data_IF_820179178097
#
_entry.id   IF_820179178097
#
_cell.length_a   1.000
_cell.length_b   1.000
_cell.length_c   1.000
_cell.angle_alpha   90.00
_cell.angle_beta   90.00
_cell.angle_gamma   90.00
#
_symmetry.space_group_name_H-M   'P 1'
#
loop_
_entity.id
_entity.type
_entity.pdbx_description
1 polymer ?
#
# COMPACT_ATOMS: atom_id res chain seq x y z
N UNK A 1 -26.99 -13.15 25.15
CA UNK A 1 -26.15 -14.15 25.00
C UNK A 1 -24.72 -13.65 24.98
N UNK A 2 -23.82 -14.33 25.84
CA UNK A 2 -22.55 -13.74 26.21
C UNK A 2 -21.81 -13.81 24.97
N UNK A 3 -21.79 -15.10 24.17
CA UNK A 3 -20.50 -15.95 23.06
C UNK A 3 -20.51 -14.50 21.73
N UNK A 4 -21.69 -13.51 21.84
CA UNK A 4 -21.43 -12.52 20.33
C UNK A 4 -20.97 -11.36 21.13
N UNK A 5 -20.61 -11.67 22.31
CA UNK A 5 -20.59 -10.01 22.95
C UNK A 5 -18.98 -9.06 22.35
N UNK A 6 -18.11 -10.24 22.13
CA UNK A 6 -17.29 -9.22 21.39
C UNK A 6 -17.55 -8.52 20.11
N UNK A 7 -18.37 -8.72 19.60
CA UNK A 7 -18.76 -7.31 18.36
C UNK A 7 -18.57 -6.15 18.99
N UNK A 8 -19.28 -5.85 20.09
CA UNK A 8 -19.67 -4.76 20.89
C UNK A 8 -18.35 -4.02 21.11
N UNK A 9 -17.15 -4.98 21.16
CA UNK A 9 -15.72 -3.97 21.37
C UNK A 9 -14.72 -3.75 19.87
N UNK A 10 -13.49 -3.15 20.14
CA UNK A 10 -13.01 -2.56 18.93
C UNK A 10 -12.31 -4.02 18.34
N UNK A 11 -12.02 -4.53 19.05
CA UNK A 11 -10.67 -6.04 18.75
C UNK A 11 -11.54 -6.74 17.36
N UNK A 12 -12.90 -7.20 17.50
CA UNK A 12 -12.51 -7.88 15.70
C UNK A 12 -12.73 -7.06 14.88
N UNK A 13 -13.50 -5.73 14.50
CA UNK A 13 -12.95 -4.96 13.43
C UNK A 13 -11.36 -4.24 13.97
N UNK A 14 -10.63 -4.06 14.66
CA UNK A 14 -8.83 -4.56 14.23
C UNK A 14 -8.22 -5.27 13.75
N UNK A 15 -8.71 -6.58 14.00
CA UNK A 15 -7.47 -7.68 13.09
C UNK A 15 -8.43 -7.88 11.80
N UNK A 16 -9.49 -7.75 11.50
CA UNK A 16 -9.99 -7.98 10.56
C UNK A 16 -9.52 -6.63 9.37
N UNK A 17 -9.48 -5.63 10.10
CA UNK A 17 -8.69 -4.20 9.29
C UNK A 17 -7.43 -4.51 8.88
N UNK A 18 -6.49 -4.90 10.00
CA UNK A 18 -5.38 -5.24 10.13
C UNK A 18 -4.66 -6.19 8.72
N UNK A 19 -6.00 -7.91 8.99
CA UNK A 19 -5.83 -8.53 8.29
C UNK A 19 -5.94 -8.40 6.72
N UNK A 20 -6.57 -7.50 6.58
CA UNK A 20 -7.34 -6.82 5.26
C UNK A 20 -6.17 -6.47 4.38
N UNK A 21 -5.10 -5.55 5.44
CA UNK A 21 -4.20 -4.38 5.29
C UNK A 21 -2.95 -5.38 4.41
N UNK A 22 -2.85 -6.11 5.66
CA UNK A 22 -1.43 -7.28 5.17
C UNK A 22 -1.85 -8.44 3.74
N UNK A 23 -2.83 -8.56 4.07
CA UNK A 23 -3.41 -9.33 2.67
C UNK A 23 -3.57 -8.77 1.53
N UNK A 24 -3.47 -7.96 1.40
CA UNK A 24 -4.12 -6.85 0.38
C UNK A 24 -2.61 -6.66 -0.26
N UNK A 25 -1.97 -6.07 0.98
CA UNK A 25 -0.22 -6.02 0.25
C UNK A 25 0.58 -7.15 -0.26
N UNK A 26 0.24 -7.80 0.81
CA UNK A 26 1.16 -9.53 0.09
C UNK A 26 0.28 -9.93 -1.37
N UNK A 27 -0.58 -10.22 -1.10
CA UNK A 27 -1.26 -10.64 -2.12
C UNK A 27 -0.93 -9.73 -3.93
N UNK A 28 -1.68 -8.60 -3.48
CA UNK A 28 -1.33 -7.51 -4.91
C UNK A 28 0.04 -7.52 -5.23
N UNK A 29 1.15 -7.31 -4.44
CA UNK A 29 2.54 -6.93 -4.81
C UNK A 29 3.51 -8.59 -5.39
N UNK A 30 3.02 -9.10 -4.28
CA UNK A 30 4.18 -10.92 -4.53
C UNK A 30 3.35 -11.64 -5.43
N UNK A 31 1.95 -11.73 -5.29
CA UNK A 31 1.31 -12.51 -6.43
C UNK A 31 0.49 -12.14 -7.31
N UNK A 32 -0.57 -11.36 -7.52
CA UNK A 32 -1.59 -10.76 -8.39
C UNK A 32 -0.58 -9.76 -9.46
N UNK A 33 0.42 -9.38 -8.83
CA UNK A 33 0.85 -8.05 -9.89
C UNK A 33 2.50 -9.19 -10.66
N UNK A 34 2.81 -9.92 -9.92
CA UNK A 34 3.58 -10.91 -10.69
C UNK A 34 2.68 -11.55 -11.62
N UNK A 35 1.42 -12.31 -11.37
CA UNK A 35 1.21 -13.62 -12.04
C UNK A 35 0.48 -12.48 -12.95
N UNK A 36 -0.19 -11.28 -12.73
CA UNK A 36 -1.18 -10.58 -14.26
C UNK A 36 0.00 -9.84 -15.22
N UNK A 37 1.46 -10.12 -15.01
CA UNK A 37 2.78 -9.61 -15.63
C UNK A 37 2.93 -10.27 -16.64
N UNK A 38 3.02 -11.75 -15.50
CA UNK A 38 3.24 -13.01 -16.18
C UNK A 38 2.28 -13.93 -17.87
N UNK A 39 1.21 -13.43 -17.27
CA UNK A 39 0.14 -13.74 -18.05
C UNK A 39 -0.49 -13.05 -18.90
N UNK A 40 -0.35 -11.66 -19.10
CA UNK A 40 -0.84 -10.67 -20.22
C UNK A 40 -0.02 -9.90 -20.78
N UNK A 41 -0.63 -9.81 -21.93
CA UNK A 41 0.40 -8.74 -22.93
C UNK A 41 0.69 -7.63 -22.09
N UNK A 42 2.07 -6.35 -22.33
CA UNK A 42 1.83 -5.43 -21.71
C UNK A 42 1.07 -4.24 -21.73
N UNK A 43 0.24 -4.13 -22.43
CA UNK A 43 -0.87 -3.01 -22.94
C UNK A 43 -1.96 -3.97 -21.76
N UNK A 44 -2.65 -5.09 -21.49
CA UNK A 44 -3.50 -5.45 -21.23
C UNK A 44 -3.22 -5.24 -19.70
N UNK A 45 -2.06 -5.49 -19.00
CA UNK A 45 -1.06 -5.14 -18.06
C UNK A 45 -1.19 -4.09 -17.34
N UNK A 46 -0.64 -3.34 -18.29
CA UNK A 46 -0.92 -1.83 -17.84
C UNK A 46 -2.10 -1.35 -17.58
N UNK A 47 -3.01 -1.42 -18.50
CA UNK A 47 -4.67 -1.69 -18.35
C UNK A 47 -5.01 -1.63 -16.98
N UNK A 48 -4.88 -3.48 -16.51
CA UNK A 48 -5.55 -4.00 -14.92
C UNK A 48 -4.85 -3.24 -13.95
N UNK A 49 -3.25 -2.55 -13.80
CA UNK A 49 -2.72 -1.93 -12.90
C UNK A 49 -3.01 -0.41 -12.75
N UNK A 50 -3.69 -0.39 -14.03
CA UNK A 50 -4.01 1.67 -13.98
C UNK A 50 -5.55 1.49 -13.15
N UNK A 51 -6.44 0.41 -13.52
CA UNK A 51 -8.07 0.23 -12.19
C UNK A 51 -7.27 -0.24 -10.89
N UNK A 52 -6.40 -1.34 -10.91
CA UNK A 52 -6.52 -1.96 -9.55
C UNK A 52 -5.82 -0.86 -8.69
N UNK A 53 -4.41 -0.40 -8.62
CA UNK A 53 -3.81 0.95 -8.43
C UNK A 53 -4.41 1.64 -6.99
N UNK A 54 -4.88 2.79 -7.83
CA UNK A 54 -5.96 3.39 -7.29
C UNK A 54 -6.89 2.88 -6.01
N UNK A 55 -7.25 2.08 -6.25
CA UNK A 55 -8.07 1.11 -5.12
C UNK A 55 -6.99 0.51 -4.47
N UNK A 56 -6.10 -0.45 -4.54
CA UNK A 56 -5.01 -0.62 -4.16
C UNK A 56 -4.35 0.21 -2.43
N UNK A 57 -4.00 1.62 -3.32
CA UNK A 57 -3.94 2.27 -2.20
C UNK A 57 -4.56 3.25 -1.45
N UNK A 58 -5.74 3.45 -1.94
CA UNK A 58 -6.95 3.67 -1.03
C UNK A 58 -7.48 2.84 0.18
N UNK A 59 -7.09 1.75 -0.16
CA UNK A 59 -7.17 0.30 1.33
C UNK A 59 -5.88 0.64 1.78
N UNK A 60 -4.69 0.86 1.29
CA UNK A 60 -3.69 0.49 2.26
C UNK A 60 -3.90 2.27 2.73
N UNK A 61 -4.05 2.97 2.00
CA UNK A 61 -4.29 4.92 2.99
C UNK A 61 -5.28 4.35 3.51
N UNK A 62 -6.50 4.20 3.53
CA UNK A 62 -7.61 4.06 4.99
C UNK A 62 -7.82 3.13 5.99
N UNK A 63 -6.94 1.90 5.66
CA UNK A 63 -7.04 0.75 6.64
C UNK A 63 -6.26 0.85 7.76
N UNK A 64 -4.52 1.72 7.92
CA UNK A 64 -4.11 2.30 8.91
C UNK A 64 -4.70 3.11 9.46
N UNK A 65 -5.51 4.20 9.53
CA UNK A 65 -6.36 4.63 9.80
C UNK A 65 -7.26 4.26 10.80
N UNK A 66 -7.89 2.99 10.35
CA UNK A 66 -8.89 2.19 10.94
C UNK A 66 -8.19 1.46 12.06
N UNK A 67 -6.99 1.04 11.64
CA UNK A 67 -6.18 0.18 12.84
C UNK A 67 -6.42 1.10 13.60
N UNK A 68 -5.37 2.25 13.99
CA UNK A 68 -5.34 2.97 14.59
C UNK A 68 -6.59 3.35 15.48
N UNK A 69 -7.65 3.32 15.14
CA UNK A 69 -9.04 3.66 15.30
C UNK A 69 -9.58 2.41 16.77
N UNK A 70 -9.07 1.67 15.88
CA UNK A 70 -9.68 0.24 16.60
C UNK A 70 -8.62 -0.07 18.00
N UNK A 71 -7.47 0.43 17.46
CA UNK A 71 -6.45 0.04 18.07
C UNK A 71 -6.83 -0.71 19.89
N UNK A 72 -6.20 -1.52 20.31
CA UNK A 72 -7.03 -2.49 21.72
C UNK A 72 -6.07 -1.63 22.85
N UNK A 73 -6.83 -1.65 24.05
CA UNK A 73 -6.09 -1.05 25.22
C UNK A 73 -5.16 -1.86 25.49
N UNK A 74 -4.67 -1.97 26.07
CA UNK A 74 -3.50 -3.30 26.93
C UNK A 74 -4.13 -4.06 28.37
N UNK A 75 -4.03 -5.37 27.84
CA UNK A 75 -4.97 -6.15 29.02
C UNK A 75 -3.74 -6.27 29.94
N UNK A 76 -3.03 -5.85 29.53
CA UNK A 76 -1.42 -6.31 30.83
C UNK A 76 -0.99 -5.06 31.57
N UNK A 77 -2.39 -4.27 32.03
CA UNK A 77 -2.18 -3.90 33.23
C UNK A 77 -1.59 -2.50 32.73
N UNK A 78 -0.53 -1.92 32.06
CA UNK A 78 0.23 -0.88 32.01
C UNK A 78 -0.81 0.60 31.44
N UNK A 79 -1.93 0.30 31.41
CA UNK A 79 -2.68 1.83 31.64
C UNK A 79 -3.36 2.66 30.19
N UNK A 80 -2.94 1.59 29.36
CA UNK A 80 -2.22 2.21 27.79
C UNK A 80 -3.94 2.66 27.28
N UNK A 81 -4.50 3.83 26.95
CA UNK A 81 -5.57 3.71 26.36
C UNK A 81 -5.97 3.12 25.46
N UNK A 82 -7.22 2.60 24.82
CA UNK A 82 -7.70 2.49 23.20
C UNK A 82 -7.56 3.81 22.47
N UNK A 83 -7.61 3.45 21.09
CA UNK A 83 -7.88 3.82 19.89
C UNK A 83 -6.82 4.59 19.79
N UNK A 84 -7.01 6.00 19.24
CA UNK A 84 -5.59 7.40 18.95
C UNK A 84 -4.89 7.30 20.43
N UNK A 85 -5.57 7.51 21.09
CA UNK A 85 -4.69 8.09 22.43
C UNK A 85 -3.66 6.61 23.05
N UNK A 86 -4.05 5.80 22.77
CA UNK A 86 -3.29 4.66 22.85
C UNK A 86 -1.79 4.07 21.65
N UNK A 87 -2.35 4.74 20.45
CA UNK A 87 -1.31 4.60 19.70
C UNK A 87 -0.55 6.08 19.90
N UNK A 88 -0.58 7.46 20.14
CA UNK A 88 0.13 8.28 20.24
C UNK A 88 0.75 8.27 21.65
N UNK A 89 0.55 7.20 22.49
CA UNK A 89 1.33 6.89 23.85
C UNK A 89 2.79 6.57 23.82
N UNK A 90 3.67 7.10 24.88
CA UNK A 90 4.49 7.33 24.64
C UNK A 90 5.63 5.65 24.24
N UNK A 91 5.06 5.12 25.25
CA UNK A 91 5.41 3.24 25.12
C UNK A 91 4.98 2.60 24.02
N UNK A 92 4.20 3.16 23.19
CA UNK A 92 3.75 2.88 21.61
C UNK A 92 4.43 3.53 20.78
N UNK A 93 5.37 4.29 20.65
CA UNK A 93 5.97 5.03 19.84
C UNK A 93 6.50 4.34 18.94
N UNK A 94 7.24 3.30 19.30
CA UNK A 94 8.31 2.38 18.16
C UNK A 94 7.46 1.58 17.66
N UNK A 95 6.53 0.74 18.72
CA UNK A 95 5.35 -0.97 18.37
C UNK A 95 4.25 -0.43 17.52
N UNK A 96 3.90 1.06 17.50
CA UNK A 96 2.55 1.53 17.34
C UNK A 96 2.75 2.55 16.15
N UNK A 97 3.33 3.72 17.17
CA UNK A 97 2.84 4.83 16.12
C UNK A 97 3.40 4.92 14.52
N UNK A 98 5.23 4.55 14.97
CA UNK A 98 5.63 4.46 13.74
C UNK A 98 5.43 3.86 12.49
N UNK A 99 5.30 2.64 13.15
CA UNK A 99 4.80 1.97 11.82
C UNK A 99 3.42 2.04 11.23
N UNK A 100 2.06 2.80 12.06
CA UNK A 100 1.06 2.68 11.69
C UNK A 100 1.19 4.41 10.92
N UNK A 101 2.10 5.32 11.09
CA UNK A 101 2.52 6.49 10.45
C UNK A 101 3.29 6.00 9.25
N UNK A 102 4.17 5.31 9.32
CA UNK A 102 4.87 4.46 8.28
C UNK A 102 4.07 4.03 6.72
N UNK A 103 3.19 3.09 6.76
CA UNK A 103 2.03 2.53 6.17
C UNK A 103 1.13 3.59 5.97
N UNK A 104 0.43 4.37 6.69
CA UNK A 104 -0.20 5.75 6.38
C UNK A 104 0.20 6.90 5.37
N UNK A 105 1.80 7.31 5.51
CA UNK A 105 2.51 8.08 4.92
C UNK A 105 3.15 7.72 3.60
N UNK A 106 3.01 6.49 3.54
CA UNK A 106 3.89 5.83 2.22
C UNK A 106 2.73 5.69 1.27
N UNK A 107 1.82 5.18 1.97
CA UNK A 107 0.56 4.95 0.82
C UNK A 107 -0.09 6.26 0.33
N UNK A 108 -0.08 7.12 1.00
CA UNK A 108 -1.08 8.53 0.59
C UNK A 108 0.32 9.05 -0.13
N UNK A 109 1.32 9.01 0.23
CA UNK A 109 2.45 9.46 -0.85
C UNK A 109 2.25 8.67 -2.76
N UNK A 110 2.20 7.27 -2.22
CA UNK A 110 1.51 6.91 -3.45
C UNK A 110 0.54 7.15 -4.13
N UNK A 111 -0.64 7.53 -3.03
CA UNK A 111 -2.19 7.77 -3.68
C UNK A 111 -2.40 8.83 -4.11
N UNK A 112 -1.43 10.28 -3.41
CA UNK A 112 -1.53 11.03 -4.15
C UNK A 112 -0.76 12.23 -4.72
N UNK A 113 0.15 11.62 -4.69
CA UNK A 113 1.73 12.37 -5.31
C UNK A 113 1.98 11.21 -6.89
N UNK A 114 2.76 10.11 -5.92
CA UNK A 114 3.36 9.22 -7.54
C UNK A 114 2.17 8.58 -8.49
N UNK A 115 1.54 7.79 -7.68
CA UNK A 115 0.74 7.08 -8.79
C UNK A 115 0.24 8.13 -9.55
N UNK A 116 -0.76 9.30 -9.57
CA UNK A 116 -0.99 10.27 -10.58
C UNK A 116 0.19 10.73 -11.65
N UNK A 117 1.61 10.91 -10.46
CA UNK A 117 2.02 11.05 -11.67
C UNK A 117 2.70 10.00 -12.56
N UNK A 118 3.04 9.09 -11.93
CA UNK A 118 3.40 7.76 -12.71
C UNK A 118 2.47 7.70 -14.18
N UNK A 119 0.93 7.70 -14.02
CA UNK A 119 0.10 7.43 -14.75
C UNK A 119 0.52 8.59 -15.96
N UNK A 120 0.22 9.73 -15.55
CA UNK A 120 0.59 11.04 -16.76
C UNK A 120 1.91 10.47 -17.49
N UNK A 121 3.08 9.82 -17.11
CA UNK A 121 3.85 9.14 -17.47
C UNK A 121 3.54 8.48 -18.75
N UNK A 122 2.43 7.48 -18.44
CA UNK A 122 1.85 6.22 -19.04
C UNK A 122 0.95 7.17 -20.05
N UNK A 123 0.64 8.08 -19.82
CA UNK A 123 -0.13 8.69 -20.73
C UNK A 123 0.45 9.28 -21.93
N UNK A 124 1.34 9.90 -21.14
CA UNK A 124 2.63 10.56 -22.32
C UNK A 124 3.79 9.79 -23.07
N UNK A 125 3.61 8.54 -22.43
CA UNK A 125 4.35 7.07 -23.41
C UNK A 125 3.24 6.85 -24.89
N UNK A 126 2.26 6.62 -24.23
CA UNK A 126 1.09 6.23 -25.17
C UNK A 126 0.80 7.32 -26.31
N UNK A 127 0.95 8.46 -26.13
CA UNK A 127 0.52 9.52 -26.92
C UNK A 127 2.27 9.32 -28.05
N UNK A 128 3.59 9.57 -27.29
CA UNK A 128 4.41 9.03 -27.89
C UNK A 128 4.75 8.09 -29.11
N UNK A 129 3.99 6.77 -28.54
CA UNK A 129 3.68 5.62 -29.31
C UNK A 129 3.39 5.94 -30.52
N UNK A 130 2.33 6.87 -30.74
CA UNK A 130 1.82 7.15 -32.00
C UNK A 130 2.38 7.86 -33.06
N UNK A 131 3.11 8.77 -32.14
CA UNK A 131 4.35 10.34 -32.88
C UNK A 131 5.30 9.09 -33.84
N UNK A 132 5.63 8.14 -33.13
CA UNK A 132 6.88 7.05 -33.71
C UNK A 132 6.63 6.19 -34.41
N UNK A 133 5.27 6.03 -34.02
CA UNK A 133 4.53 4.43 -35.18
C UNK A 133 5.45 3.41 -34.32
N UNK A 134 6.23 3.32 -33.41
CA UNK A 134 6.51 2.27 -32.29
C UNK A 134 6.42 2.44 -30.94
N UNK A 135 5.87 1.04 -30.37
CA UNK A 135 5.45 1.21 -29.35
C UNK A 135 6.39 1.72 -28.18
N UNK A 136 6.46 1.76 -26.56
CA UNK A 136 7.34 1.95 -25.74
C UNK A 136 8.41 0.96 -25.19
N UNK A 137 7.98 -0.55 -25.35
CA UNK A 137 8.48 -1.54 -25.41
C UNK A 137 8.70 -2.55 -26.48
N UNK A 138 9.02 -1.85 -27.46
CA UNK A 138 9.73 -2.35 -28.74
C UNK A 138 11.22 -2.48 -28.60
N UNK A 139 11.85 -3.51 -29.30
CA UNK A 139 13.50 -3.70 -29.39
C UNK A 139 13.83 -2.16 -29.82
N UNK A 140 15.18 -1.59 -29.23
CA UNK A 140 15.86 -0.52 -29.77
C UNK A 140 16.18 -0.12 -30.88
N UNK A 141 16.27 1.01 -31.52
CA UNK A 141 16.30 2.03 -30.68
C UNK A 141 15.21 2.90 -30.58
N UNK A 142 14.80 3.56 -29.71
CA UNK A 142 13.13 4.82 -29.49
C UNK A 142 13.93 6.19 -30.03
N UNK A 143 13.03 7.53 -30.26
CA UNK A 143 13.34 7.81 -30.01
C UNK A 143 13.79 8.60 -28.69
N UNK A 144 14.30 10.10 -29.03
CA UNK A 144 14.71 10.50 -27.70
C UNK A 144 13.99 10.81 -26.87
N UNK A 145 12.80 11.26 -27.36
CA UNK A 145 11.68 11.79 -26.24
C UNK A 145 10.91 11.01 -25.89
N UNK A 146 10.80 9.32 -26.19
CA UNK A 146 10.57 8.28 -25.67
C UNK A 146 11.41 7.41 -24.59
N UNK A 147 12.55 7.84 -25.06
CA UNK A 147 13.83 7.33 -23.85
C UNK A 147 13.92 8.08 -22.66
N UNK A 148 13.82 9.09 -22.50
CA UNK A 148 13.52 10.37 -21.35
C UNK A 148 12.00 9.66 -21.01
N UNK A 149 10.88 9.47 -21.38
CA UNK A 149 10.17 9.31 -20.64
C UNK A 149 9.80 7.61 -20.52
N UNK A 150 10.39 6.72 -20.85
CA UNK A 150 10.71 5.45 -20.12
C UNK A 150 11.79 5.59 -19.12
N UNK A 151 12.98 6.54 -19.00
CA UNK A 151 13.26 6.57 -17.56
C UNK A 151 12.78 7.51 -16.71
N UNK A 152 11.69 8.19 -16.66
CA UNK A 152 10.81 8.80 -16.00
C UNK A 152 10.13 8.11 -15.61
N UNK A 153 9.35 6.90 -16.17
CA UNK A 153 8.41 5.69 -16.00
C UNK A 153 9.13 5.23 -14.50
N UNK A 154 10.61 4.46 -15.45
CA UNK A 154 11.03 3.50 -14.82
C UNK A 154 11.63 3.89 -13.03
N UNK A 155 11.94 5.44 -13.06
CA UNK A 155 11.92 6.58 -12.04
C UNK A 155 11.08 6.20 -10.63
N UNK A 156 9.94 6.68 -11.45
CA UNK A 156 8.48 6.98 -11.10
C UNK A 156 8.30 5.63 -10.31
N UNK A 157 7.93 4.46 -11.10
CA UNK A 157 7.57 3.32 -10.67
C UNK A 157 8.24 2.45 -9.79
N UNK A 158 9.92 2.85 -10.06
CA UNK A 158 10.76 2.54 -8.57
C UNK A 158 10.04 3.14 -7.51
N UNK A 159 10.20 4.52 -7.17
CA UNK A 159 9.95 5.09 -5.87
C UNK A 159 8.66 4.26 -5.40
N UNK A 160 7.65 4.21 -6.85
CA UNK A 160 6.21 3.64 -6.07
C UNK A 160 6.28 2.62 -4.87
N UNK A 161 6.85 1.26 -5.55
CA UNK A 161 7.70 0.29 -5.36
C UNK A 161 8.28 0.64 -3.98
N UNK A 162 9.59 1.17 -3.77
CA UNK A 162 9.82 1.70 -2.64
C UNK A 162 8.87 2.07 -1.61
N UNK A 163 8.23 2.50 -1.98
CA UNK A 163 6.89 3.51 -0.73
C UNK A 163 6.48 2.10 -0.18
N UNK A 164 5.37 1.25 -1.42
CA UNK A 164 4.77 0.07 -1.03
C UNK A 164 5.25 -0.86 -0.05
N UNK A 165 7.01 -1.04 -0.32
CA UNK A 165 7.57 -2.34 0.25
C UNK A 165 8.02 -1.85 1.97
N UNK A 166 8.15 -0.33 1.50
CA UNK A 166 8.17 0.14 2.97
C UNK A 166 7.64 0.31 4.12
N UNK A 167 5.92 0.79 3.33
CA UNK A 167 4.66 0.12 4.03
C UNK A 167 4.11 -0.93 4.37
N UNK A 168 4.63 -2.03 3.48
CA UNK A 168 4.94 -3.75 3.52
C UNK A 168 5.57 -4.01 4.76
N UNK A 169 6.41 -3.35 5.36
CA UNK A 169 7.91 -3.67 6.05
C UNK A 169 7.04 -3.06 7.92
N UNK A 170 6.75 -2.29 7.23
CA UNK A 170 5.93 -1.56 8.90
C UNK A 170 4.42 -2.38 9.42
N UNK A 171 4.08 -2.63 8.20
CA UNK A 171 2.44 -3.71 8.46
C UNK A 171 3.12 -4.84 8.84
N UNK A 172 4.05 -5.47 8.56
CA UNK A 172 4.75 -6.40 9.48
C UNK A 172 5.12 -6.39 10.90
N UNK A 173 5.85 -5.01 11.28
CA UNK A 173 6.36 -5.08 12.22
C UNK A 173 5.01 -4.57 13.22
N UNK A 174 4.37 -3.93 12.73
CA UNK A 174 3.18 -3.38 13.01
C UNK A 174 2.55 -4.91 13.90
N UNK A 175 2.29 -5.94 12.70
CA UNK A 175 2.08 -7.33 13.18
C UNK A 175 2.63 -8.15 14.53
N UNK A 176 4.10 -7.91 14.25
CA UNK A 176 4.39 -8.37 15.19
C UNK A 176 4.45 -8.11 16.71
N UNK A 177 3.95 -6.82 16.86
CA UNK A 177 3.87 -5.94 18.19
C UNK A 177 2.42 -5.99 18.85
N UNK A 178 1.50 -6.24 17.51
CA UNK A 178 -0.03 -6.73 17.80
C UNK A 178 0.28 -7.93 18.26
N UNK A 179 1.18 -9.04 18.10
CA UNK A 179 1.07 -10.67 18.89
C UNK A 179 1.11 -10.34 20.30
N UNK A 180 1.93 -9.37 20.95
CA UNK A 180 2.22 -9.37 22.38
C UNK A 180 1.00 -9.04 22.91
N UNK A 181 0.31 -8.39 22.35
CA UNK A 181 -1.38 -7.94 22.69
C UNK A 181 -2.65 -8.89 23.32
N UNK A 182 -2.14 -10.21 22.14
CA UNK A 182 -3.11 -11.33 21.48
C UNK A 182 -3.02 -12.27 23.02
N UNK A 183 -1.36 -12.34 22.99
CA UNK A 183 -0.67 -13.33 24.18
C UNK A 183 -1.08 -13.12 25.57
#
# INVERSE_FOLDING_TARGET
MSDVSIFKTAAPYHIISYGTLLGTQFFQTFVGGIVSYKALARPQFSQLQQKLFPVYFGIQTTLPVVVALTYPASKLGLGTPSGFHGVFADVNRWSVLIPIATIFLTSLANMALVGPATTKIMRERKHQETRDGKKYYDPAPHSEEMQKLNKAFGSMHGISSLLNLGGFVATLWYGVSLAARIQ
#
